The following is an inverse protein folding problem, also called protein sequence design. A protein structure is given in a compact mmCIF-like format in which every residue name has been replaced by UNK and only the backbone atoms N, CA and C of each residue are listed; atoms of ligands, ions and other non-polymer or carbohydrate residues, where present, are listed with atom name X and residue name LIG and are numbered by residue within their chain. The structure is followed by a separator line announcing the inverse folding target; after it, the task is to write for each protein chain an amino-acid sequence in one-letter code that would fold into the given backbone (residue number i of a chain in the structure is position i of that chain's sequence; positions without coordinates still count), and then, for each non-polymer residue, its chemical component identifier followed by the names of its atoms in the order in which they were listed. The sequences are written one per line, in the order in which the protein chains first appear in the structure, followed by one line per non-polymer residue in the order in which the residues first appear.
data_IF_497448891952
#
_entry.id   IF_497448891952
#
_cell.length_a   1.000
_cell.length_b   1.000
_cell.length_c   1.000
_cell.angle_alpha   90.00
_cell.angle_beta   90.00
_cell.angle_gamma   90.00
#
_symmetry.space_group_name_H-M   'P 1'
#
loop_
_entity.id
_entity.type
_entity.pdbx_description
1 polymer ?
#
# COMPACT_ATOMS: atom_id res chain seq x y z
N UNK A 1 62.56 -43.28 31.75
CA UNK A 1 63.25 -43.46 30.05
C UNK A 1 62.19 -43.92 29.29
N UNK A 2 61.68 -43.97 28.05
CA UNK A 2 61.28 -44.63 27.18
C UNK A 2 59.76 -44.86 27.60
N UNK A 3 58.48 -44.29 27.16
CA UNK A 3 58.47 -43.46 25.83
C UNK A 3 56.97 -42.72 25.92
N UNK A 4 56.49 -42.04 24.99
CA UNK A 4 54.98 -41.55 25.17
C UNK A 4 53.70 -42.37 24.34
N UNK A 5 52.80 -42.92 24.86
CA UNK A 5 51.31 -43.75 24.20
C UNK A 5 50.39 -42.65 24.60
N UNK A 6 49.94 -41.92 23.56
CA UNK A 6 48.70 -41.91 23.64
C UNK A 6 48.44 -40.78 21.96
N UNK A 7 47.14 -41.36 21.60
CA UNK A 7 45.96 -41.75 21.22
C UNK A 7 45.16 -42.34 19.74
N UNK A 8 44.90 -42.79 19.83
CA UNK A 8 44.05 -42.96 18.23
C UNK A 8 43.34 -42.84 17.82
N UNK A 9 42.47 -41.67 17.48
CA UNK A 9 41.13 -41.29 16.90
C UNK A 9 40.34 -39.82 17.54
N UNK A 10 40.98 -38.25 17.82
CA UNK A 10 40.35 -37.70 18.05
C UNK A 10 40.27 -36.53 16.27
N UNK A 11 40.73 -37.36 15.43
CA UNK A 11 40.50 -36.68 13.99
C UNK A 11 39.75 -36.71 13.10
N UNK A 12 38.63 -37.50 13.37
CA UNK A 12 37.43 -37.88 12.34
C UNK A 12 36.04 -36.94 12.68
N UNK A 13 36.06 -36.66 13.29
CA UNK A 13 34.47 -35.88 14.13
C UNK A 13 34.36 -34.36 13.86
N UNK A 14 35.72 -34.18 14.61
CA UNK A 14 35.59 -32.47 13.61
C UNK A 14 36.10 -32.16 12.21
N UNK A 15 36.32 -33.11 11.86
CA UNK A 15 36.94 -33.01 10.01
C UNK A 15 35.61 -33.39 9.46
N UNK A 16 34.45 -34.15 9.78
CA UNK A 16 33.38 -34.62 9.36
C UNK A 16 32.29 -33.35 9.52
N UNK A 17 32.32 -32.66 11.18
CA UNK A 17 31.92 -31.69 11.08
C UNK A 17 31.90 -30.08 10.46
N UNK A 18 33.04 -30.06 10.10
CA UNK A 18 33.83 -29.19 9.38
C UNK A 18 33.65 -29.19 7.73
N UNK A 19 33.63 -29.98 7.24
CA UNK A 19 33.01 -30.88 5.72
C UNK A 19 31.95 -31.15 6.07
N UNK A 20 30.96 -30.97 6.67
CA UNK A 20 29.59 -30.67 6.89
C UNK A 20 29.27 -29.54 7.04
N UNK A 21 29.36 -28.87 7.73
CA UNK A 21 29.50 -27.12 7.63
C UNK A 21 29.67 -26.64 6.36
N UNK A 22 30.83 -26.94 5.49
CA UNK A 22 31.41 -26.48 4.32
C UNK A 22 30.55 -26.96 3.10
N UNK A 23 29.86 -28.24 3.36
CA UNK A 23 28.77 -28.48 2.17
C UNK A 23 27.33 -27.71 1.84
N UNK A 24 26.72 -27.49 3.79
CA UNK A 24 25.76 -26.88 3.90
C UNK A 24 26.38 -25.14 3.19
N UNK A 25 27.39 -24.87 3.73
CA UNK A 25 27.33 -23.36 3.03
C UNK A 25 27.68 -23.48 1.72
N UNK A 26 28.26 -24.43 1.06
CA UNK A 26 28.46 -24.61 -0.85
C UNK A 26 26.37 -24.57 -1.33
N UNK A 27 26.13 -25.50 -0.67
CA UNK A 27 24.78 -25.66 -1.27
C UNK A 27 23.80 -24.30 -0.40
N UNK A 28 24.02 -23.53 0.41
CA UNK A 28 23.22 -22.65 0.63
C UNK A 28 23.67 -21.31 -0.38
N UNK A 29 24.97 -21.19 -0.88
CA UNK A 29 25.65 -20.54 -1.39
C UNK A 29 25.26 -20.92 -3.24
N UNK A 30 24.93 -21.98 -3.19
CA UNK A 30 24.44 -22.61 -4.53
C UNK A 30 23.45 -22.23 -5.02
N UNK A 31 22.29 -22.30 -3.94
CA UNK A 31 20.91 -21.92 -4.14
C UNK A 31 20.66 -20.56 -3.68
N UNK A 32 21.21 -19.74 -3.25
CA UNK A 32 21.71 -18.01 -3.50
C UNK A 32 21.78 -18.02 -4.83
N UNK A 33 22.81 -18.21 -5.63
CA UNK A 33 23.36 -18.08 -6.76
C UNK A 33 21.92 -18.62 -8.31
N UNK A 34 21.31 -19.38 -7.99
CA UNK A 34 20.11 -20.28 -8.47
C UNK A 34 19.16 -19.08 -8.42
N UNK A 35 18.86 -18.55 -6.88
CA UNK A 35 17.42 -17.52 -6.72
C UNK A 35 17.99 -16.40 -7.23
N UNK A 36 19.19 -15.75 -7.29
CA UNK A 36 19.47 -14.38 -7.93
C UNK A 36 19.63 -14.38 -9.33
N UNK A 37 19.85 -15.68 -10.08
CA UNK A 37 20.34 -15.74 -11.49
C UNK A 37 18.40 -15.94 -11.69
N UNK A 38 17.62 -16.67 -11.35
CA UNK A 38 15.84 -16.45 -11.35
C UNK A 38 15.39 -15.51 -11.53
N UNK A 39 16.06 -14.18 -10.48
CA UNK A 39 15.87 -13.29 -10.33
C UNK A 39 15.82 -11.96 -11.22
N UNK A 40 17.54 -12.09 -11.83
CA UNK A 40 17.95 -11.44 -12.99
C UNK A 40 17.35 -11.66 -13.98
N UNK A 41 17.19 -12.89 -14.74
CA UNK A 41 16.49 -13.12 -15.59
C UNK A 41 14.83 -12.75 -15.54
N UNK A 42 14.13 -13.11 -14.42
CA UNK A 42 13.59 -11.97 -14.58
C UNK A 42 12.73 -10.71 -14.85
N UNK A 43 13.90 -10.12 -14.15
CA UNK A 43 13.93 -8.43 -14.46
C UNK A 43 14.25 -8.12 -15.89
N UNK A 44 14.83 -8.70 -16.26
CA UNK A 44 15.70 -9.09 -17.80
C UNK A 44 14.10 -9.03 -18.59
N UNK A 45 13.37 -10.16 -18.36
CA UNK A 45 12.28 -10.25 -19.11
C UNK A 45 11.17 -9.29 -18.69
N UNK A 46 11.18 -8.82 -17.75
CA UNK A 46 10.31 -7.56 -17.34
C UNK A 46 10.69 -5.98 -18.06
N UNK A 47 12.44 -5.85 -18.35
CA UNK A 47 12.72 -4.87 -18.77
C UNK A 47 12.42 -5.19 -20.45
N UNK A 48 12.28 -6.07 -21.40
CA UNK A 48 12.07 -6.49 -22.55
C UNK A 48 10.85 -6.51 -22.62
N UNK A 49 10.12 -6.61 -21.81
CA UNK A 49 8.63 -6.86 -22.14
C UNK A 49 8.28 -5.12 -22.32
N UNK A 50 8.32 -4.09 -21.49
CA UNK A 50 8.74 -2.55 -21.13
C UNK A 50 9.59 -2.00 -22.42
N UNK A 51 10.21 -2.49 -22.72
CA UNK A 51 10.69 -1.83 -24.25
C UNK A 51 9.66 -2.34 -25.05
N UNK A 52 9.07 -3.26 -25.66
CA UNK A 52 7.90 -3.98 -26.31
C UNK A 52 7.49 -3.18 -26.62
N UNK A 53 6.33 -3.05 -25.41
CA UNK A 53 5.18 -2.14 -25.42
C UNK A 53 5.39 -0.49 -25.64
N UNK A 54 6.82 -0.17 -24.91
CA UNK A 54 7.15 1.27 -25.59
C UNK A 54 6.92 1.33 -27.29
N UNK A 55 7.87 0.71 -27.71
CA UNK A 55 8.18 0.63 -29.23
C UNK A 55 6.61 0.26 -29.74
N UNK A 56 5.50 -0.56 -29.50
CA UNK A 56 4.24 -1.10 -30.13
C UNK A 56 3.50 0.43 -30.20
N UNK A 57 3.62 0.90 -29.23
CA UNK A 57 2.88 1.84 -29.07
C UNK A 57 3.21 3.19 -29.82
N UNK A 58 4.26 3.71 -29.76
CA UNK A 58 5.13 4.48 -30.94
C UNK A 58 5.07 4.14 -32.44
N UNK A 59 4.83 2.71 -32.26
CA UNK A 59 5.04 2.47 -33.58
C UNK A 59 3.46 2.41 -34.15
N UNK A 60 2.54 2.52 -33.41
CA UNK A 60 0.75 2.40 -33.83
C UNK A 60 0.62 4.04 -33.56
N UNK A 61 1.02 4.96 -32.99
CA UNK A 61 1.25 6.24 -33.32
C UNK A 61 1.63 6.75 -34.55
N UNK A 62 2.98 6.31 -34.65
CA UNK A 62 3.69 6.76 -35.80
C UNK A 62 2.71 6.19 -37.20
N UNK A 63 1.62 4.91 -37.26
CA UNK A 63 1.24 4.82 -38.18
C UNK A 63 -0.13 5.59 -38.26
N UNK A 64 -0.72 6.34 -36.92
CA UNK A 64 -1.90 7.31 -37.28
C UNK A 64 -1.07 8.50 -37.55
N UNK A 65 0.26 9.16 -37.30
CA UNK A 65 0.69 10.38 -37.61
C UNK A 65 0.66 10.53 -39.33
N UNK A 66 1.35 9.11 -40.08
CA UNK A 66 1.21 9.32 -41.51
C UNK A 66 -0.22 9.37 -41.76
N UNK A 67 -1.84 8.67 -41.33
CA UNK A 67 -2.67 8.41 -41.93
C UNK A 67 -3.32 10.42 -42.02
N UNK A 68 -2.83 11.23 -40.66
CA UNK A 68 -3.00 12.34 -40.77
C UNK A 68 -2.10 13.22 -41.27
N UNK A 69 -0.95 12.78 -42.23
CA UNK A 69 -0.08 13.88 -42.33
C UNK A 69 0.58 14.87 -41.85
N UNK A 70 1.33 14.79 -40.22
CA UNK A 70 1.34 15.00 -39.13
C UNK A 70 3.08 15.22 -39.25
N UNK A 71 4.06 14.60 -40.04
CA UNK A 71 5.40 13.99 -39.90
C UNK A 71 6.11 15.19 -39.78
N UNK A 72 5.63 16.63 -40.23
CA UNK A 72 6.38 17.31 -40.21
C UNK A 72 6.14 18.40 -39.03
N UNK A 73 5.40 18.05 -38.26
CA UNK A 73 4.89 18.41 -36.83
C UNK A 73 6.06 18.58 -35.83
N UNK A 74 6.13 19.93 -35.41
CA UNK A 74 7.63 19.57 -34.21
C UNK A 74 7.53 18.97 -33.02
N UNK A 75 5.90 18.66 -33.07
CA UNK A 75 5.78 17.67 -31.67
C UNK A 75 6.06 16.53 -31.69
N UNK A 76 5.95 15.95 -33.07
CA UNK A 76 6.35 14.36 -33.86
C UNK A 76 8.00 14.25 -34.21
N UNK A 77 8.22 15.25 -34.05
CA UNK A 77 10.21 14.96 -34.13
C UNK A 77 10.39 15.00 -32.63
N UNK A 78 9.69 16.16 -31.75
CA UNK A 78 10.20 15.96 -30.47
C UNK A 78 10.01 14.71 -29.90
N UNK A 79 8.78 13.66 -30.25
CA UNK A 79 9.30 12.48 -30.28
C UNK A 79 10.17 11.46 -30.40
N UNK A 80 10.31 12.00 -31.81
CA UNK A 80 11.15 11.07 -32.40
C UNK A 80 12.34 11.12 -31.83
N UNK A 81 13.00 12.10 -31.74
CA UNK A 81 14.14 12.56 -30.31
C UNK A 81 14.23 12.00 -29.45
N UNK A 82 12.91 12.08 -28.43
CA UNK A 82 12.81 11.62 -26.96
C UNK A 82 13.07 9.64 -27.01
N UNK A 83 12.23 9.17 -28.55
CA UNK A 83 12.39 7.60 -28.53
C UNK A 83 13.76 7.77 -28.28
N UNK A 84 14.58 8.11 -29.18
CA UNK A 84 15.99 7.91 -29.61
C UNK A 84 16.96 7.89 -28.50
N UNK A 85 16.63 8.84 -27.71
CA UNK A 85 17.84 8.96 -26.64
C UNK A 85 17.46 7.89 -25.58
N UNK A 86 15.89 7.31 -25.70
CA UNK A 86 15.26 6.26 -24.75
C UNK A 86 16.27 5.00 -24.86
N UNK A 87 16.25 4.78 -26.76
CA UNK A 87 16.87 3.27 -27.29
C UNK A 87 17.98 3.43 -26.83
N UNK A 88 19.15 4.45 -27.06
CA UNK A 88 20.74 4.79 -27.13
C UNK A 88 20.40 4.40 -25.32
N UNK A 89 20.29 4.98 -24.64
CA UNK A 89 20.37 4.74 -22.98
C UNK A 89 20.07 3.22 -22.70
N UNK A 90 19.31 2.25 -23.88
CA UNK A 90 18.46 0.92 -23.67
C UNK A 90 19.83 0.02 -24.38
N UNK A 91 20.10 0.92 -25.39
CA UNK A 91 21.47 0.02 -25.96
C UNK A 91 23.01 -0.04 -24.75
N UNK A 92 22.78 1.18 -24.40
CA UNK A 92 24.35 1.56 -23.54
C UNK A 92 24.10 0.50 -22.18
N UNK A 93 23.09 0.15 -22.17
CA UNK A 93 22.74 -0.28 -20.47
C UNK A 93 23.35 -1.96 -20.63
N UNK A 94 24.63 -1.78 -20.33
CA UNK A 94 25.53 -3.36 -20.42
C UNK A 94 25.09 -4.12 -19.34
N UNK A 95 24.76 -5.38 -19.96
CA UNK A 95 24.76 -6.16 -18.97
C UNK A 95 25.83 -7.17 -18.75
N UNK A 96 26.74 -7.26 -18.24
CA UNK A 96 28.46 -7.57 -17.97
C UNK A 96 28.50 -8.21 -16.59
N UNK A 97 28.14 -9.09 -16.10
CA UNK A 97 28.82 -9.57 -14.68
C UNK A 97 29.30 -11.33 -14.79
N UNK A 98 30.19 -11.34 -13.65
CA UNK A 98 30.17 -12.91 -13.44
C UNK A 98 29.62 -13.31 -12.60
N UNK A 99 28.82 -14.58 -13.41
CA UNK A 99 27.92 -15.38 -13.06
C UNK A 99 28.06 -15.99 -11.48
N UNK A 100 29.68 -16.29 -11.37
CA UNK A 100 29.76 -17.42 -10.15
C UNK A 100 29.64 -16.13 -8.72
N UNK A 101 29.99 -14.68 -8.80
CA UNK A 101 30.00 -13.96 -7.93
C UNK A 101 28.51 -13.39 -7.41
N UNK A 102 28.34 -13.57 -6.14
CA UNK A 102 26.86 -13.58 -5.35
C UNK A 102 27.42 -11.83 -5.44
N UNK A 103 28.68 -11.25 -5.28
CA UNK A 103 27.83 -9.74 -4.65
C UNK A 103 28.00 -8.66 -6.00
N UNK A 104 28.51 -9.68 -7.16
CA UNK A 104 28.24 -8.99 -8.76
C UNK A 104 27.03 -9.36 -9.05
N UNK A 105 26.48 -10.30 -8.95
CA UNK A 105 24.82 -10.59 -9.49
C UNK A 105 24.21 -9.52 -7.98
N UNK A 106 24.11 -9.42 -7.42
CA UNK A 106 23.08 -8.20 -6.19
C UNK A 106 23.58 -7.15 -6.60
N UNK A 107 24.48 -6.52 -7.30
CA UNK A 107 24.97 -5.95 -7.70
C UNK A 107 24.16 -5.62 -8.99
N UNK A 108 24.11 -6.33 -10.27
CA UNK A 108 23.65 -6.45 -11.27
C UNK A 108 21.92 -6.49 -11.11
N UNK A 109 21.03 -7.14 -10.67
CA UNK A 109 19.85 -7.31 -10.17
C UNK A 109 19.65 -5.51 -9.58
N UNK A 110 20.63 -5.34 -8.60
CA UNK A 110 20.21 -4.12 -8.13
C UNK A 110 20.51 -2.91 -9.77
N UNK A 111 21.03 -3.05 -10.48
CA UNK A 111 21.72 -2.09 -11.74
C UNK A 111 20.51 -1.96 -12.32
N UNK A 112 19.87 -3.09 -12.79
CA UNK A 112 18.70 -3.92 -13.76
C UNK A 112 17.57 -3.21 -13.04
N UNK A 113 16.72 -2.86 -11.55
CA UNK A 113 16.00 -2.59 -11.34
C UNK A 113 15.98 -1.09 -11.15
N UNK A 114 17.34 -0.24 -10.62
CA UNK A 114 17.22 1.48 -10.79
C UNK A 114 16.82 1.57 -12.72
N UNK A 115 17.42 0.77 -13.41
CA UNK A 115 17.38 1.36 -14.53
C UNK A 115 15.85 0.75 -15.27
N UNK A 116 15.58 0.00 -14.48
CA UNK A 116 14.38 -0.21 -15.13
C UNK A 116 12.67 1.07 -14.33
N UNK A 117 13.22 1.38 -13.15
CA UNK A 117 12.52 2.48 -12.21
C UNK A 117 12.99 3.84 -12.84
N UNK A 118 13.72 3.93 -13.59
CA UNK A 118 14.39 5.23 -14.08
C UNK A 118 13.50 5.68 -15.59
N UNK A 119 13.66 3.81 -16.38
CA UNK A 119 12.62 4.01 -17.89
C UNK A 119 11.40 4.32 -17.53
N UNK A 120 10.90 3.61 -16.53
CA UNK A 120 9.33 4.01 -15.80
C UNK A 120 8.64 5.44 -15.70
N UNK A 121 10.08 6.11 -14.79
CA UNK A 121 9.90 7.23 -13.90
C UNK A 121 9.94 8.75 -15.07
N UNK A 122 10.80 8.36 -15.56
CA UNK A 122 11.30 9.69 -16.73
C UNK A 122 11.33 9.75 -18.20
N UNK A 123 11.58 8.57 -18.42
CA UNK A 123 12.03 8.64 -19.98
C UNK A 123 10.29 8.28 -20.74
N UNK A 124 9.73 7.14 -20.05
CA UNK A 124 8.59 6.69 -20.40
C UNK A 124 7.40 7.48 -20.12
N UNK A 125 7.19 8.22 -19.51
CA UNK A 125 6.66 9.41 -18.72
C UNK A 125 6.28 10.68 -19.72
N UNK A 126 8.17 10.73 -20.36
CA UNK A 126 8.24 12.07 -21.42
C UNK A 126 7.23 11.40 -22.54
N UNK A 127 7.79 10.05 -23.14
CA UNK A 127 7.15 9.62 -24.64
C UNK A 127 5.77 9.40 -24.22
N UNK A 128 5.26 8.87 -22.80
CA UNK A 128 3.69 9.34 -23.09
C UNK A 128 3.00 10.89 -23.11
N UNK A 129 3.53 11.51 -22.53
CA UNK A 129 3.46 12.91 -22.65
C UNK A 129 3.10 13.78 -24.25
N UNK A 130 4.41 13.35 -24.89
CA UNK A 130 4.71 14.07 -26.15
C UNK A 130 3.38 12.57 -26.94
N UNK A 131 3.04 11.21 -26.29
CA UNK A 131 2.03 10.86 -27.40
C UNK A 131 1.02 11.23 -27.11
N UNK A 132 0.49 11.55 -25.77
CA UNK A 132 -0.83 11.74 -25.99
C UNK A 132 -1.28 13.33 -26.28
N UNK A 133 -0.17 14.23 -26.27
CA UNK A 133 -0.48 15.36 -26.89
C UNK A 133 -0.72 15.55 -28.79
N UNK A 134 -0.28 14.31 -28.90
CA UNK A 134 -0.21 14.44 -30.62
C UNK A 134 -1.19 13.37 -31.19
N UNK A 135 -1.43 12.74 -30.10
CA UNK A 135 -3.05 11.74 -30.19
C UNK A 135 -4.34 12.95 -30.22
N UNK A 136 -3.73 14.04 -29.44
CA UNK A 136 -5.23 14.82 -28.84
C UNK A 136 -5.04 16.04 -30.43
N UNK A 137 -4.30 16.17 -31.25
CA UNK A 137 -4.08 16.71 -32.50
C UNK A 137 -4.83 15.77 -33.41
N UNK A 138 -4.46 14.36 -33.61
CA UNK A 138 -5.22 13.45 -34.44
C UNK A 138 -6.61 13.70 -33.95
N UNK A 139 -7.04 13.78 -32.91
CA UNK A 139 -8.13 13.78 -32.46
C UNK A 139 -9.30 14.94 -33.16
N UNK A 140 -8.38 16.32 -33.01
CA UNK A 140 -8.98 16.83 -33.82
C UNK A 140 -8.76 17.41 -35.05
N UNK A 141 -8.22 16.85 -35.76
CA UNK A 141 -8.15 16.71 -37.29
C UNK A 141 -8.97 15.72 -37.66
N UNK A 142 -8.85 14.44 -36.95
CA UNK A 142 -10.66 12.91 -37.24
C UNK A 142 -12.10 13.76 -36.79
N UNK A 143 -11.65 14.86 -35.99
CA UNK A 143 -13.12 15.29 -36.19
C UNK A 143 -13.40 16.32 -37.48
N UNK A 144 -12.68 17.13 -37.53
CA UNK A 144 -12.48 18.73 -38.49
C UNK A 144 -13.07 17.61 -40.05
N UNK A 145 -12.15 16.21 -40.69
CA UNK A 145 -12.21 15.43 -41.25
C UNK A 145 -13.67 15.12 -41.89
N UNK A 146 -14.26 14.50 -40.68
CA UNK A 146 -15.69 14.32 -40.58
C UNK A 146 -16.43 15.48 -40.50
N UNK A 147 -16.34 16.75 -40.08
CA UNK A 147 -17.36 17.81 -40.63
C UNK A 147 -16.86 17.88 -41.85
N UNK A 148 -15.72 18.00 -42.31
CA UNK A 148 -15.77 18.28 -43.78
C UNK A 148 -16.54 17.22 -44.82
N UNK A 149 -16.37 16.23 -44.58
CA UNK A 149 -17.20 15.00 -45.47
C UNK A 149 -18.46 15.04 -45.10
N UNK A 150 -19.13 15.58 -43.78
CA UNK A 150 -20.20 15.95 -43.92
C UNK A 150 -21.30 17.44 -44.75
N UNK A 151 -19.75 17.99 -44.66
CA UNK A 151 -20.90 19.14 -45.35
C UNK A 151 -20.33 18.77 -46.92
N UNK A 152 -19.26 18.23 -47.60
CA UNK A 152 -19.54 17.52 -48.59
C UNK A 152 -20.56 16.87 -49.55
N UNK A 153 -21.08 15.84 -48.55
CA UNK A 153 -22.05 14.81 -48.61
C UNK A 153 -23.33 16.14 -48.32
N UNK A 154 -23.49 16.76 -48.19
CA UNK A 154 -24.68 18.28 -47.88
C UNK A 154 -24.81 18.35 -48.58
N UNK A 155 -23.28 19.43 -49.95
CA UNK A 155 -23.45 19.96 -50.92
C UNK A 155 -23.08 19.30 -52.02
N UNK A 156 -23.04 17.90 -52.35
CA UNK A 156 -23.39 17.25 -53.24
C UNK A 156 -25.47 16.76 -53.33
N UNK A 157 -25.99 16.56 -52.14
CA UNK A 157 -27.45 16.23 -51.39
C UNK A 157 -28.04 17.78 -51.71
N UNK A 158 -27.88 18.95 -51.85
CA UNK A 158 -27.77 20.16 -52.48
C UNK A 158 -28.49 20.43 -54.08
N UNK A 159 -26.81 19.99 -54.63
CA UNK A 159 -27.19 19.78 -56.17
C UNK A 159 -27.86 18.49 -56.77
N UNK A 160 -28.85 18.16 -55.84
CA UNK A 160 -29.81 17.09 -56.40
C UNK A 160 -31.48 17.47 -56.25
N UNK A 161 -31.16 18.86 -55.45
CA UNK A 161 -32.84 19.04 -54.93
C UNK A 161 -33.23 19.84 -55.64
N UNK A 162 -32.37 21.25 -56.44
CA UNK A 162 -32.65 21.99 -57.39
C UNK A 162 -33.47 21.40 -58.97
N UNK A 163 -34.44 20.23 -58.79
CA UNK A 163 -35.76 20.29 -59.85
C UNK A 163 -36.61 21.24 -59.11
N UNK A 164 -37.02 22.27 -59.43
CA UNK A 164 -37.79 23.38 -59.21
C UNK A 164 -39.25 22.48 -60.14
N UNK A 165 -39.61 22.09 -58.90
CA UNK A 165 -41.30 21.18 -59.56
C UNK A 165 -42.20 22.57 -59.44
N UNK A 166 -43.18 22.76 -60.63
CA UNK A 166 -44.34 23.85 -60.60
C UNK A 166 -45.21 22.95 -59.80
N UNK A 167 -45.37 23.88 -58.76
CA UNK A 167 -46.68 23.46 -57.33
C UNK A 167 -48.15 23.83 -58.00
N UNK A 168 -48.34 24.54 -59.54
CA UNK A 168 -49.76 24.93 -60.03
C UNK A 168 -50.73 23.78 -60.37
N UNK A 169 -50.30 22.43 -60.06
CA UNK A 169 -50.79 21.24 -60.82
C UNK A 169 -51.36 20.31 -59.82
N UNK A 170 -51.23 20.17 -58.30
CA UNK A 170 -51.98 19.15 -57.46
C UNK A 170 -53.53 19.68 -57.31
N UNK A 171 -54.54 18.87 -57.96
CA UNK A 171 -55.49 18.94 -57.26
C UNK A 171 -55.71 18.95 -55.70
N UNK A 172 -56.69 20.01 -54.68
CA UNK A 172 -57.14 19.62 -53.49
C UNK A 172 -57.87 18.29 -53.56
N UNK A 173 -58.01 17.44 -52.78
CA UNK A 173 -58.78 16.52 -52.37
C UNK A 173 -58.63 16.89 -51.31
N UNK A 174 -60.45 17.55 -50.79
CA UNK A 174 -61.16 17.18 -49.83
C UNK A 174 -61.28 15.93 -49.04
N UNK A 175 -60.42 14.98 -48.12
CA UNK A 175 -60.80 14.11 -47.46
C UNK A 175 -61.69 14.49 -46.22
N UNK A 176 -62.38 14.26 -45.72
CA UNK A 176 -63.18 14.30 -44.65
C UNK A 176 -62.88 13.19 -43.52
N UNK A 177 -62.57 13.57 -42.67
CA UNK A 177 -62.44 13.13 -41.33
C UNK A 177 -61.88 11.80 -40.92
N UNK A 178 -60.90 11.06 -40.80
CA UNK A 178 -60.63 10.09 -39.62
C UNK A 178 -59.96 11.28 -38.78
N UNK A 179 -60.23 11.12 -37.36
CA UNK A 179 -59.50 11.49 -36.41
C UNK A 179 -58.83 10.84 -35.80
N UNK A 180 -57.51 10.58 -36.35
CA UNK A 180 -56.66 10.09 -35.59
C UNK A 180 -56.25 10.99 -34.51
N UNK A 181 -56.65 10.21 -33.27
CA UNK A 181 -56.09 11.05 -31.88
C UNK A 181 -54.56 10.89 -32.18
N UNK A 182 -53.89 11.29 -32.68
CA UNK A 182 -51.86 11.35 -32.20
C UNK A 182 -51.82 11.58 -30.92
N UNK A 183 -51.03 10.97 -30.24
CA UNK A 183 -51.36 10.82 -28.64
C UNK A 183 -50.75 12.52 -28.36
N UNK A 184 -51.14 13.66 -27.46
CA UNK A 184 -50.20 14.80 -27.30
C UNK A 184 -48.99 14.40 -27.01
N UNK A 185 -48.02 15.40 -27.43
CA UNK A 185 -46.59 15.30 -27.15
C UNK A 185 -46.56 16.28 -25.60
N UNK A 186 -46.55 14.70 -24.98
CA UNK A 186 -46.36 15.66 -23.10
C UNK A 186 -44.55 15.79 -23.10
N UNK A 187 -44.43 17.40 -23.56
CA UNK A 187 -43.32 17.59 -23.37
C UNK A 187 -42.31 17.69 -21.81
N UNK A 188 -43.45 17.43 -20.42
CA UNK A 188 -43.01 17.34 -19.75
C UNK A 188 -42.33 16.12 -19.02
N UNK A 189 -42.89 14.98 -19.78
CA UNK A 189 -42.76 13.70 -19.63
C UNK A 189 -40.96 13.34 -20.28
N UNK A 190 -40.85 13.94 -21.60
CA UNK A 190 -39.83 14.14 -22.56
C UNK A 190 -38.54 14.54 -21.86
N UNK A 191 -38.80 15.44 -21.22
CA UNK A 191 -37.59 16.21 -20.30
C UNK A 191 -37.13 15.42 -18.91
N UNK A 192 -38.42 15.06 -18.28
CA UNK A 192 -38.20 13.97 -17.60
C UNK A 192 -37.11 12.57 -18.03
N UNK A 193 -37.47 11.98 -19.03
CA UNK A 193 -36.50 11.49 -19.77
C UNK A 193 -35.22 11.55 -19.65
N UNK A 194 -35.53 12.94 -20.65
CA UNK A 194 -33.84 13.94 -20.66
C UNK A 194 -33.20 13.87 -19.33
N UNK A 195 -33.93 14.15 -18.01
CA UNK A 195 -33.35 14.19 -16.49
C UNK A 195 -32.77 12.85 -16.39
N UNK A 196 -33.04 11.68 -16.02
CA UNK A 196 -33.15 10.84 -15.87
C UNK A 196 -31.72 10.35 -16.63
N UNK A 197 -31.41 10.35 -17.77
CA UNK A 197 -30.22 10.06 -18.51
C UNK A 197 -29.04 11.59 -18.26
N UNK A 198 -29.45 12.63 -17.85
CA UNK A 198 -28.14 13.39 -17.37
C UNK A 198 -27.64 13.45 -15.82
N UNK A 199 -28.56 13.15 -15.12
CA UNK A 199 -28.85 12.70 -13.36
C UNK A 199 -27.29 12.49 -13.34
N UNK A 200 -26.72 11.40 -14.00
CA UNK A 200 -25.72 10.38 -12.98
C UNK A 200 -24.21 11.42 -13.55
N UNK A 201 -24.38 12.25 -14.68
CA UNK A 201 -23.32 13.44 -15.05
C UNK A 201 -23.23 14.79 -14.51
N UNK A 202 -24.56 15.31 -13.82
CA UNK A 202 -25.14 16.19 -13.23
C UNK A 202 -24.54 16.33 -11.66
N UNK A 203 -24.42 14.84 -11.50
CA UNK A 203 -24.13 14.87 -9.40
C UNK A 203 -22.59 15.47 -9.02
N UNK A 204 -21.75 14.84 -10.67
CA UNK A 204 -20.32 15.19 -10.57
C UNK A 204 -19.56 16.41 -10.87
N UNK A 205 -20.00 17.56 -9.91
CA UNK A 205 -19.39 18.64 -10.20
C UNK A 205 -17.86 18.66 -10.87
N UNK A 206 -17.19 17.72 -10.31
CA UNK A 206 -15.92 17.86 -10.47
C UNK A 206 -15.27 17.71 -11.84
N UNK A 207 -16.27 16.86 -12.40
CA UNK A 207 -15.84 16.12 -13.93
C UNK A 207 -15.66 17.24 -15.21
N UNK A 208 -14.47 17.25 -15.76
CA UNK A 208 -14.16 18.12 -16.72
C UNK A 208 -15.65 18.35 -17.83
N UNK A 209 -15.89 17.30 -17.99
CA UNK A 209 -17.16 17.78 -18.92
C UNK A 209 -18.45 18.22 -18.62
N UNK A 210 -19.09 18.43 -16.44
CA UNK A 210 -19.94 18.98 -16.16
C UNK A 210 -20.57 20.37 -16.71
N UNK A 211 -19.72 21.11 -17.07
CA UNK A 211 -20.36 22.36 -17.63
C UNK A 211 -20.76 21.79 -19.00
N UNK A 212 -20.47 21.38 -19.76
CA UNK A 212 -21.09 21.01 -21.30
C UNK A 212 -22.75 19.98 -21.13
N UNK A 213 -22.56 19.39 -19.76
CA UNK A 213 -23.55 18.66 -19.58
C UNK A 213 -24.60 19.37 -18.86
N UNK A 214 -24.20 20.19 -18.18
CA UNK A 214 -25.32 21.30 -17.07
C UNK A 214 -25.90 22.16 -18.57
N UNK A 215 -25.03 23.05 -19.50
CA UNK A 215 -25.39 23.90 -20.60
C UNK A 215 -26.24 23.31 -21.45
N UNK A 216 -25.67 21.69 -21.52
CA UNK A 216 -27.24 20.85 -22.61
C UNK A 216 -28.36 20.58 -21.99
N UNK A 217 -27.98 20.38 -20.40
CA UNK A 217 -29.49 20.15 -20.15
C UNK A 217 -30.54 21.29 -19.56
N UNK A 218 -29.49 22.78 -19.66
CA UNK A 218 -30.34 23.88 -19.05
C UNK A 218 -30.82 24.37 -20.83
N UNK A 219 -30.16 23.89 -22.04
CA UNK A 219 -30.76 24.45 -22.74
C UNK A 219 -31.68 23.39 -23.27
N UNK A 220 -32.40 22.11 -22.86
CA UNK A 220 -33.72 21.29 -22.81
C UNK A 220 -34.70 22.03 -21.65
N UNK A 221 -34.41 22.33 -20.72
CA UNK A 221 -35.43 23.05 -19.97
C UNK A 221 -35.68 24.41 -20.81
N UNK A 222 -34.49 25.60 -21.18
CA UNK A 222 -35.56 26.40 -21.52
C UNK A 222 -36.52 26.02 -23.20
N UNK A 223 -35.94 25.20 -24.00
CA UNK A 223 -36.63 24.87 -24.71
C UNK A 223 -37.93 24.19 -24.25
N UNK A 224 -38.18 23.55 -23.11
CA UNK A 224 -39.55 22.92 -23.12
C UNK A 224 -40.49 23.99 -22.08
N UNK A 225 -39.96 25.32 -21.59
CA UNK A 225 -40.39 26.46 -20.75
C UNK A 225 -40.66 27.51 -22.12
N UNK A 226 -40.49 27.36 -23.23
CA UNK A 226 -40.64 28.55 -24.70
C UNK A 226 -41.89 28.39 -24.97
N UNK A 227 -42.87 29.29 -24.60
CA UNK A 227 -43.94 29.24 -25.33
C UNK A 227 -44.31 29.79 -26.67
N UNK A 228 -43.19 29.73 -27.58
CA UNK A 228 -43.27 30.30 -28.76
C UNK A 228 -43.16 28.58 -30.11
N UNK A 229 -42.65 28.28 -29.51
CA UNK A 229 -42.60 26.72 -30.03
C UNK A 229 -43.16 25.61 -29.65
N UNK A 230 -44.12 24.75 -30.66
CA UNK A 230 -44.74 23.97 -31.39
C UNK A 230 -44.30 22.49 -30.30
N UNK A 231 -45.09 21.32 -30.06
CA UNK A 231 -44.67 20.65 -29.04
C UNK A 231 -43.50 19.73 -30.03
N UNK A 232 -44.02 19.56 -31.48
CA UNK A 232 -43.29 18.77 -31.95
C UNK A 232 -41.32 19.45 -31.92
N UNK A 233 -41.93 20.89 -32.96
CA UNK A 233 -40.41 21.32 -32.44
C UNK A 233 -39.53 21.16 -31.24
N UNK A 234 -40.07 20.91 -30.17
CA UNK A 234 -39.72 21.15 -28.67
C UNK A 234 -39.32 19.99 -27.96
N UNK A 235 -40.15 18.53 -29.12
CA UNK A 235 -39.57 17.39 -29.18
C UNK A 235 -38.20 16.91 -29.82
N UNK A 236 -38.37 17.49 -30.87
CA UNK A 236 -37.43 17.53 -31.78
C UNK A 236 -36.09 17.74 -31.31
N UNK A 237 -35.83 19.18 -30.97
CA UNK A 237 -34.97 19.57 -30.24
C UNK A 237 -34.09 19.39 -28.76
N UNK A 238 -35.41 18.64 -27.85
CA UNK A 238 -35.12 17.86 -26.51
C UNK A 238 -34.13 16.61 -27.32
N UNK A 239 -34.47 15.91 -27.97
CA UNK A 239 -34.37 14.82 -28.75
C UNK A 239 -32.78 14.76 -29.11
N UNK A 240 -32.70 16.18 -29.70
CA UNK A 240 -31.06 16.30 -30.51
C UNK A 240 -30.17 16.68 -29.55
N UNK A 241 -30.49 17.16 -28.29
CA UNK A 241 -29.20 17.97 -26.86
C UNK A 241 -29.02 16.25 -26.22
N UNK A 242 -30.15 15.26 -26.13
CA UNK A 242 -30.48 13.77 -25.75
C UNK A 242 -29.35 13.24 -26.60
N UNK A 243 -29.37 13.27 -27.64
CA UNK A 243 -28.58 12.34 -28.79
C UNK A 243 -26.71 13.07 -28.61
N UNK A 244 -27.00 14.26 -28.55
CA UNK A 244 -25.28 14.93 -28.29
C UNK A 244 -24.95 14.51 -27.00
N UNK A 245 -25.33 14.35 -25.54
CA UNK A 245 -24.90 13.46 -24.70
C UNK A 245 -24.79 12.46 -24.59
N UNK A 246 -25.75 11.51 -25.66
CA UNK A 246 -25.29 9.79 -26.22
C UNK A 246 -24.48 10.13 -26.73
N UNK A 247 -23.78 10.55 -27.82
CA UNK A 247 -22.45 10.48 -28.66
C UNK A 247 -20.94 10.65 -27.55
N UNK A 248 -21.53 11.48 -26.56
CA UNK A 248 -19.95 11.25 -25.50
C UNK A 248 -20.10 10.51 -24.42
N UNK A 249 -21.57 9.71 -23.96
CA UNK A 249 -21.61 9.15 -23.00
C UNK A 249 -20.81 8.64 -22.24
N UNK A 250 -19.90 7.30 -23.25
CA UNK A 250 -19.11 6.52 -23.63
C UNK A 250 -17.90 6.85 -22.61
N UNK A 251 -17.46 8.23 -23.32
CA UNK A 251 -16.04 9.39 -22.44
C UNK A 251 -16.73 9.67 -20.94
N UNK A 252 -17.78 10.15 -20.85
CA UNK A 252 -18.14 10.25 -19.65
C UNK A 252 -18.43 9.01 -18.59
N UNK A 253 -18.75 8.44 -18.89
CA UNK A 253 -19.01 7.31 -18.10
C UNK A 253 -17.42 6.94 -17.48
N UNK A 254 -16.31 6.45 -18.34
CA UNK A 254 -15.09 6.05 -18.17
C UNK A 254 -14.20 7.24 -17.34
N UNK A 255 -15.02 8.28 -17.37
CA UNK A 255 -14.32 9.62 -16.15
C UNK A 255 -15.13 9.37 -15.17
N UNK A 256 -16.28 9.04 -14.76
CA UNK A 256 -17.27 8.68 -13.50
C UNK A 256 -16.57 7.13 -13.26
N UNK A 257 -16.27 6.56 -13.96
CA UNK A 257 -15.42 5.29 -13.23
C UNK A 257 -14.18 5.58 -12.49
N UNK A 258 -13.39 6.20 -12.96
CA UNK A 258 -12.25 6.62 -12.72
C UNK A 258 -12.39 7.84 -11.29
N UNK A 259 -13.30 8.61 -11.44
CA UNK A 259 -13.46 9.07 -10.17
C UNK A 259 -13.85 8.46 -8.75
N UNK A 260 -15.04 7.37 -9.36
CA UNK A 260 -15.36 6.57 -8.47
C UNK A 260 -14.50 5.23 -7.93
N UNK A 261 -13.47 5.16 -8.99
CA UNK A 261 -11.80 4.35 -8.23
C UNK A 261 -11.37 5.07 -7.37
N UNK A 262 -10.87 6.56 -7.99
CA UNK A 262 -10.22 7.26 -6.64
C UNK A 262 -10.24 7.46 -5.81
N UNK A 263 -12.08 7.65 -5.40
CA UNK A 263 -12.74 7.57 -4.25
C UNK A 263 -12.40 6.58 -3.70
N UNK A 264 -12.85 5.16 -4.03
CA UNK A 264 -12.55 3.80 -3.24
C UNK A 264 -11.35 3.77 -2.71
N UNK A 265 -10.49 4.42 -3.75
CA UNK A 265 -9.01 3.92 -3.13
C UNK A 265 -8.75 4.97 -1.92
N UNK A 266 -9.27 6.21 -1.95
CA UNK A 266 -9.09 7.48 -1.15
C UNK A 266 -9.77 6.46 0.37
N UNK A 267 -11.08 6.46 0.07
CA UNK A 267 -11.56 5.39 1.43
C UNK A 267 -10.94 4.55 2.04
N UNK A 268 -10.10 3.55 1.49
CA UNK A 268 -9.23 2.91 1.67
C UNK A 268 -8.21 2.96 2.55
N UNK A 269 -7.18 3.96 2.10
CA UNK A 269 -6.61 4.94 2.48
C UNK A 269 -6.74 5.33 4.14
N UNK A 270 -8.11 6.23 4.08
CA UNK A 270 -8.83 7.02 5.56
C UNK A 270 -8.82 5.66 6.43
N UNK A 271 -9.72 4.33 6.34
CA UNK A 271 -9.99 3.52 6.64
C UNK A 271 -8.37 2.74 7.39
N UNK A 272 -7.68 2.67 6.55
CA UNK A 272 -6.35 2.02 6.75
C UNK A 272 -5.39 3.32 8.13
N UNK A 273 -5.54 4.12 7.85
CA UNK A 273 -5.35 5.10 8.91
C UNK A 273 -5.77 5.82 10.25
N UNK A 274 -7.14 5.29 10.14
CA UNK A 274 -8.49 5.21 11.35
C UNK A 274 -7.10 4.16 11.87
N UNK A 275 -7.27 2.56 11.66
CA UNK A 275 -7.36 1.66 12.23
C UNK A 275 -5.78 1.86 12.99
N UNK A 276 -4.95 2.28 12.53
CA UNK A 276 -3.60 2.37 12.69
C UNK A 276 -3.31 3.56 13.91
N UNK A 277 -4.54 4.66 13.93
CA UNK A 277 -4.80 5.59 15.21
C UNK A 277 -4.93 4.84 16.49
N UNK A 278 -6.19 3.67 15.98
CA UNK A 278 -6.53 3.23 17.35
C UNK A 278 -6.00 2.38 17.60
N UNK A 279 -4.60 1.50 17.19
CA UNK A 279 -3.99 0.02 17.71
C UNK A 279 -2.74 1.25 18.42
N UNK A 280 -2.76 2.36 18.12
CA UNK A 280 -1.65 3.16 18.42
C UNK A 280 -2.13 3.84 19.29
N UNK A 281 -3.17 4.32 19.47
CA UNK A 281 -3.90 5.22 20.96
C UNK A 281 -3.11 6.77 19.94
N UNK A 282 -3.32 7.32 18.76
CA UNK A 282 -3.34 8.55 18.11
C UNK A 282 -4.46 9.22 18.13
N UNK A 283 -4.19 10.58 17.97
CA UNK A 283 -5.83 11.39 17.64
C UNK A 283 -5.46 11.08 16.32
N UNK A 284 -6.86 11.00 15.83
CA UNK A 284 -6.99 11.05 14.48
C UNK A 284 -6.98 13.00 14.02
N UNK A 285 -6.36 13.40 12.42
CA UNK A 285 -6.40 14.17 12.25
C UNK A 285 -7.43 14.53 11.12
N UNK A 286 -8.22 15.04 11.39
CA UNK A 286 -9.87 15.18 10.25
C UNK A 286 -9.34 15.58 8.93
N UNK A 287 -8.18 16.43 8.98
CA UNK A 287 -7.58 16.71 7.65
C UNK A 287 -7.22 15.45 6.58
N UNK A 288 -6.89 14.45 6.96
CA UNK A 288 -6.77 13.60 5.99
C UNK A 288 -8.27 12.72 5.90
N UNK A 289 -9.37 13.40 6.14
CA UNK A 289 -10.70 12.77 5.49
C UNK A 289 -10.48 13.34 3.89
N UNK A 290 -10.35 14.84 3.89
CA UNK A 290 -10.19 15.13 2.21
C UNK A 290 -9.25 14.87 1.47
N UNK A 291 -9.73 14.25 -0.19
CA UNK A 291 -9.26 13.85 -0.83
C UNK A 291 -7.92 14.61 -1.47
N UNK A 292 -7.65 15.90 -1.08
CA UNK A 292 -6.49 16.94 -1.51
C UNK A 292 -5.49 16.52 -0.47
N UNK A 293 -5.39 15.70 0.15
CA UNK A 293 -4.21 15.71 1.31
C UNK A 293 -3.86 14.11 1.22
N UNK A 294 -4.27 13.78 0.10
CA UNK A 294 -4.09 11.79 -0.30
C UNK A 294 -2.39 11.56 -0.02
N UNK A 295 -1.94 11.99 -0.25
CA UNK A 295 -0.35 11.88 -0.55
C UNK A 295 0.91 12.25 0.88
N UNK A 296 0.25 13.02 1.88
CA UNK A 296 0.45 13.33 2.99
C UNK A 296 -0.82 12.46 4.26
N UNK A 297 -1.79 11.70 3.67
CA UNK A 297 -2.13 10.22 4.42
C UNK A 297 -1.04 9.12 4.70
N UNK A 298 -0.30 9.10 3.09
CA UNK A 298 0.10 7.63 2.52
C UNK A 298 1.12 8.27 3.52
N UNK A 299 2.04 8.88 3.76
CA UNK A 299 2.98 9.30 4.56
C UNK A 299 3.26 9.00 5.56
N UNK A 300 1.76 9.86 6.16
CA UNK A 300 1.73 9.47 7.91
C UNK A 300 0.89 8.04 7.92
N UNK A 301 0.29 7.38 6.96
CA UNK A 301 0.29 5.56 6.96
C UNK A 301 1.46 4.88 7.09
N UNK A 302 2.47 5.65 6.27
CA UNK A 302 4.00 5.07 6.27
C UNK A 302 4.47 5.33 7.85
N UNK A 303 4.67 6.34 8.16
CA UNK A 303 4.91 6.72 9.58
C UNK A 303 4.36 5.57 10.93
N UNK A 304 3.12 5.30 10.81
CA UNK A 304 2.27 5.15 11.72
C UNK A 304 2.54 3.65 11.32
N UNK A 305 2.64 3.09 10.54
CA UNK A 305 2.88 1.97 10.26
C UNK A 305 4.82 1.34 10.86
N UNK A 306 5.51 1.96 10.84
CA UNK A 306 6.87 1.39 11.05
C UNK A 306 6.61 1.76 12.44
N UNK A 307 5.87 2.96 13.49
CA UNK A 307 5.72 2.64 14.77
C UNK A 307 4.80 1.42 15.42
N UNK A 308 3.87 0.59 14.32
CA UNK A 308 3.32 -0.11 15.02
C UNK A 308 3.92 -1.02 14.76
N UNK A 309 4.60 -1.52 13.85
CA UNK A 309 6.05 -2.48 13.89
C UNK A 309 6.61 -2.78 14.71
N UNK A 310 7.34 -1.55 15.24
CA UNK A 310 8.42 -1.30 16.60
C UNK A 310 7.75 -1.76 17.68
N UNK A 311 6.49 -1.22 18.02
CA UNK A 311 5.69 -1.83 19.22
C UNK A 311 5.49 -3.10 18.90
N UNK A 312 5.30 -3.67 17.87
CA UNK A 312 4.90 -5.11 18.23
C UNK A 312 6.25 -5.88 18.18
N UNK A 313 7.37 -5.72 17.49
CA UNK A 313 8.75 -6.38 18.32
C UNK A 313 8.91 -6.16 19.41
N UNK A 314 8.60 -5.12 20.20
CA UNK A 314 9.12 -4.96 21.64
C UNK A 314 7.90 -5.43 22.42
N UNK A 315 6.57 -5.91 22.11
CA UNK A 315 5.35 -6.85 22.55
C UNK A 315 6.04 -8.25 22.23
N UNK A 316 6.27 -8.23 20.93
CA UNK A 316 6.74 -9.72 20.65
C UNK A 316 8.15 -10.64 21.87
N UNK A 317 9.39 -9.72 21.70
CA UNK A 317 10.10 -9.43 22.77
C UNK A 317 9.91 -9.62 23.92
N UNK A 318 8.99 -9.04 25.03
CA UNK A 318 8.65 -8.87 26.23
C UNK A 318 7.56 -10.63 26.62
N UNK A 319 6.87 -10.65 25.29
CA UNK A 319 6.14 -11.87 25.60
C UNK A 319 6.93 -13.13 25.83
N UNK A 320 7.77 -13.40 24.70
CA UNK A 320 8.90 -14.15 24.64
C UNK A 320 9.94 -13.99 25.92
N UNK A 321 10.34 -13.57 26.36
CA UNK A 321 10.76 -13.02 27.59
C UNK A 321 10.31 -14.08 28.92
N UNK A 322 8.52 -13.71 28.86
CA UNK A 322 8.09 -14.08 29.65
C UNK A 322 7.88 -15.50 29.41
N UNK A 323 7.62 -15.96 28.55
CA UNK A 323 7.24 -17.50 28.35
C UNK A 323 8.89 -18.37 28.58
N UNK A 324 9.92 -17.78 28.40
CA UNK A 324 11.46 -18.67 29.19
C UNK A 324 11.22 -18.50 30.52
N UNK A 325 10.85 -17.24 30.83
CA UNK A 325 10.74 -17.33 32.69
C UNK A 325 10.09 -18.25 33.29
N UNK A 326 8.83 -18.52 32.31
CA UNK A 326 7.73 -19.52 32.96
C UNK A 326 8.08 -21.14 32.85
N UNK A 327 8.48 -20.75 31.95
CA UNK A 327 9.54 -22.33 31.11
C UNK A 327 10.53 -22.58 32.25
N UNK A 328 11.12 -22.00 32.91
CA UNK A 328 12.31 -22.50 33.77
C UNK A 328 11.56 -22.19 35.38
N UNK A 329 10.82 -22.00 35.51
CA UNK A 329 9.99 -22.12 36.77
C UNK A 329 10.44 -20.79 37.63
N UNK A 330 9.76 -19.77 37.31
CA UNK A 330 10.05 -18.50 37.38
C UNK A 330 8.46 -18.03 37.36
N UNK A 331 8.23 -17.33 38.53
CA UNK A 331 6.78 -17.27 39.02
C UNK A 331 6.74 -15.47 38.85
N UNK A 332 5.99 -14.48 38.22
CA UNK A 332 5.65 -13.00 38.24
C UNK A 332 5.41 -12.68 39.76
N UNK A 333 5.77 -11.85 40.22
CA UNK A 333 5.44 -11.71 41.78
C UNK A 333 5.03 -9.98 41.60
N UNK A 334 5.37 -9.18 40.90
CA UNK A 334 4.76 -7.99 40.30
C UNK A 334 5.26 -7.74 39.13
N UNK A 335 4.53 -6.59 38.39
CA UNK A 335 4.62 -5.80 37.51
C UNK A 335 4.39 -4.76 37.17
N UNK A 336 5.20 -3.71 36.51
CA UNK A 336 5.72 -1.64 36.52
C UNK A 336 5.30 -1.59 35.16
N UNK A 337 4.45 -0.42 34.37
CA UNK A 337 4.92 0.04 33.35
C UNK A 337 5.55 1.09 33.34
N UNK A 338 6.83 1.75 33.48
CA UNK A 338 7.21 3.04 33.14
C UNK A 338 7.23 3.62 32.23
N UNK A 339 6.41 4.65 32.17
CA UNK A 339 6.96 5.38 30.88
C UNK A 339 7.76 6.78 31.42
N UNK A 340 9.16 6.57 30.96
CA UNK A 340 10.00 8.25 30.84
C UNK A 340 9.24 8.83 29.65
N UNK A 341 9.48 10.28 29.64
CA UNK A 341 9.70 10.91 28.59
C UNK A 341 9.68 10.88 27.33
N UNK A 342 10.93 10.23 26.97
CA UNK A 342 11.38 8.67 25.70
C UNK A 342 11.43 8.11 25.41
N UNK A 343 10.92 6.97 26.14
CA UNK A 343 11.27 5.95 26.40
C UNK A 343 9.86 4.98 27.37
N UNK A 344 9.06 4.28 27.17
CA UNK A 344 8.81 3.42 28.40
C UNK A 344 10.10 2.06 28.56
N UNK A 345 10.06 1.34 29.64
CA UNK A 345 10.13 0.56 30.08
C UNK A 345 9.26 -0.98 30.78
N UNK A 346 8.88 -1.87 30.12
CA UNK A 346 8.29 -2.98 30.47
C UNK A 346 9.12 -3.76 31.58
N UNK A 347 8.68 -3.51 32.89
CA UNK A 347 9.23 -4.25 34.04
C UNK A 347 8.57 -5.36 34.99
N UNK A 348 9.25 -6.78 34.40
CA UNK A 348 8.88 -7.73 35.25
C UNK A 348 9.78 -8.07 36.39
N UNK A 349 9.01 -8.72 37.55
CA UNK A 349 9.42 -9.06 38.18
C UNK A 349 9.40 -10.41 39.05
N UNK A 350 10.63 -11.14 39.00
CA UNK A 350 10.23 -13.19 39.31
C UNK A 350 11.09 -13.30 39.94
N UNK A 351 10.01 -14.35 40.92
CA UNK A 351 10.65 -14.83 41.99
C UNK A 351 11.91 -15.70 41.70
N UNK A 352 12.22 -15.95 42.90
CA UNK A 352 13.93 -16.20 42.75
C UNK A 352 14.69 -16.41 43.87
N UNK A 353 13.85 -17.85 44.51
CA UNK A 353 14.57 -18.24 45.62
C UNK A 353 13.64 -17.28 46.97
N UNK A 354 14.32 -17.13 48.09
CA UNK A 354 13.59 -17.10 49.22
C UNK A 354 14.12 -15.42 49.75
N UNK A 355 13.21 -14.13 49.34
CA UNK A 355 13.48 -13.63 49.67
C UNK A 355 14.62 -12.77 48.67
N UNK A 356 14.95 -13.66 47.56
CA UNK A 356 15.41 -13.03 46.39
C UNK A 356 14.42 -12.57 44.94
N UNK A 357 14.77 -11.69 43.80
CA UNK A 357 13.87 -11.91 42.72
C UNK A 357 15.07 -11.78 41.66
N UNK A 358 13.93 -11.87 40.17
CA UNK A 358 14.95 -11.17 39.04
C UNK A 358 14.03 -10.39 38.35
N UNK A 359 14.66 -9.21 38.36
CA UNK A 359 14.13 -7.97 37.62
C UNK A 359 14.43 -7.94 36.35
N UNK A 360 13.74 -7.91 35.28
CA UNK A 360 13.81 -7.75 34.01
C UNK A 360 13.40 -6.46 33.18
N UNK A 361 13.72 -5.97 32.85
CA UNK A 361 13.51 -4.54 32.19
C UNK A 361 13.69 -4.95 30.44
N UNK A 362 12.36 -4.78 29.70
CA UNK A 362 12.50 -4.50 28.70
C UNK A 362 12.44 -3.14 27.85
N UNK A 363 13.39 -2.06 27.43
CA UNK A 363 13.38 -1.12 26.97
C UNK A 363 12.60 -1.06 25.54
N UNK A 364 11.85 0.12 24.69
CA UNK A 364 11.29 0.03 23.79
C UNK A 364 12.07 0.35 22.40
N UNK A 365 13.93 0.37 22.45
CA UNK A 365 14.65 0.03 22.11
C UNK A 365 15.50 -1.03 21.67
N UNK A 366 14.29 -2.40 22.00
CA UNK A 366 15.10 -3.75 22.33
C UNK A 366 15.83 -4.39 23.35
N UNK A 367 16.70 -3.18 23.88
CA UNK A 367 17.32 -3.45 24.93
C UNK A 367 16.89 -4.32 26.08
N UNK A 368 17.15 -5.77 26.82
CA UNK A 368 17.05 -6.52 27.79
C UNK A 368 18.07 -6.24 28.99
N UNK A 369 17.94 -5.82 30.44
CA UNK A 369 18.27 -6.26 31.35
C UNK A 369 17.76 -7.09 32.24
N UNK A 370 18.49 -7.94 32.74
CA UNK A 370 18.24 -8.96 34.16
C UNK A 370 19.22 -8.34 35.42
N UNK A 371 18.44 -8.29 36.57
CA UNK A 371 18.80 -7.77 37.97
C UNK A 371 18.64 -8.69 38.54
N UNK A 372 19.38 -9.51 39.92
CA UNK A 372 19.36 -10.21 40.90
C UNK A 372 19.07 -8.96 42.06
N UNK A 373 18.20 -8.83 42.94
CA UNK A 373 18.10 -8.35 44.10
C UNK A 373 17.26 -8.80 45.20
N UNK A 374 17.10 -8.56 46.34
CA UNK A 374 16.83 -8.77 47.25
C UNK A 374 15.30 -8.00 47.55
N UNK A 375 14.98 -8.97 48.11
CA UNK A 375 13.01 -8.27 48.44
C UNK A 375 13.01 -7.88 49.99
N UNK A 376 12.25 -6.68 49.99
CA UNK A 376 12.08 -5.88 51.29
C UNK A 376 10.52 -5.68 51.25
N UNK A 377 9.49 -5.31 52.51
CA UNK A 377 8.44 -4.89 52.49
C UNK A 377 8.78 -3.44 53.74
N UNK A 378 9.16 -2.36 52.00
CA UNK A 378 9.85 -1.00 53.20
C UNK A 378 11.73 -0.77 52.63
N UNK A 379 11.75 0.41 53.15
CA UNK A 379 13.49 1.19 53.07
C UNK A 379 13.63 0.45 54.04
N UNK A 380 14.87 -0.19 54.22
CA UNK A 380 15.68 -0.70 55.08
C UNK A 380 17.34 -0.95 54.25
N UNK A 381 18.15 -1.14 55.13
CA UNK A 381 19.64 -1.50 54.36
C UNK A 381 20.07 -2.79 55.23
N UNK A 382 20.52 -3.21 53.62
CA UNK A 382 21.18 -4.68 53.67
C UNK A 382 22.13 -5.18 54.80
N UNK A 383 22.08 -5.82 55.53
CA UNK A 383 22.57 -6.66 56.65
C UNK A 383 24.07 -7.42 55.57
N UNK A 384 25.07 -7.77 56.20
CA UNK A 384 26.14 -8.87 55.40
C UNK A 384 25.61 -9.93 55.09
N UNK A 385 24.72 -10.31 55.67
CA UNK A 385 23.97 -11.58 55.82
C UNK A 385 23.08 -11.82 54.26
N UNK A 386 22.52 -10.78 54.21
CA UNK A 386 21.55 -10.25 53.17
C UNK A 386 22.03 -10.27 51.42
N UNK A 387 23.13 -9.44 51.62
CA UNK A 387 24.31 -8.86 50.91
C UNK A 387 25.35 -10.79 49.88
N UNK A 388 25.50 -10.97 50.95
CA UNK A 388 26.20 -12.73 51.14
C UNK A 388 24.78 -13.51 50.11
N UNK A 389 24.04 -13.66 50.70
CA UNK A 389 22.59 -14.31 49.99
C UNK A 389 22.45 -14.02 48.84
N UNK A 390 22.12 -12.69 48.44
CA UNK A 390 21.79 -12.05 47.09
C UNK A 390 22.80 -12.50 46.11
N UNK A 391 24.48 -12.40 46.93
CA UNK A 391 25.25 -12.73 45.88
C UNK A 391 25.62 -14.13 45.21
N UNK A 392 25.29 -14.68 46.34
CA UNK A 392 25.22 -16.18 46.03
C UNK A 392 23.65 -16.70 44.99
N UNK A 393 22.65 -15.60 44.90
CA UNK A 393 21.64 -15.78 43.99
C UNK A 393 22.35 -15.26 42.67
N UNK A 394 23.29 -14.08 42.59
CA UNK A 394 23.89 -13.58 41.44
C UNK A 394 24.18 -14.91 40.57
N UNK A 395 25.26 -15.63 41.95
CA UNK A 395 25.83 -16.71 40.66
C UNK A 395 25.26 -17.99 40.52
N UNK A 396 24.04 -18.06 41.23
CA UNK A 396 23.12 -19.30 40.27
C UNK A 396 22.29 -18.54 39.31
N UNK A 397 21.98 -17.52 39.58
CA UNK A 397 21.20 -16.52 38.43
C UNK A 397 22.28 -16.82 36.60
N UNK A 398 23.01 -16.31 37.16
CA UNK A 398 24.17 -16.60 35.97
C UNK A 398 24.74 -17.71 35.05
N UNK A 399 24.00 -19.36 36.05
CA UNK A 399 24.13 -20.60 35.13
C UNK A 399 22.33 -20.64 34.32
N UNK A 400 21.65 -20.08 35.18
CA UNK A 400 20.16 -20.54 34.21
C UNK A 400 19.91 -19.37 32.91
N UNK A 401 21.23 -17.72 32.95
CA UNK A 401 21.28 -17.03 32.10
C UNK A 401 21.74 -17.68 30.56
N UNK A 402 22.27 -18.76 30.55
CA UNK A 402 23.05 -19.64 29.48
C UNK A 402 21.68 -20.15 29.15
N UNK A 403 20.76 -20.88 30.10
CA UNK A 403 19.42 -21.51 28.66
C UNK A 403 18.60 -20.44 28.43
N UNK A 404 17.87 -19.67 29.02
CA UNK A 404 17.27 -18.30 28.50
C UNK A 404 17.82 -17.61 27.19
N UNK A 405 18.99 -17.47 27.20
CA UNK A 405 19.40 -17.16 25.96
C UNK A 405 19.31 -17.90 24.76
N UNK A 406 19.68 -19.41 25.06
CA UNK A 406 19.40 -20.65 23.77
C UNK A 406 18.14 -20.29 23.75
N UNK A 407 16.79 -20.58 24.76
CA UNK A 407 16.09 -20.62 24.40
C UNK A 407 15.11 -19.28 23.53
N UNK A 408 15.34 -18.16 24.00
CA UNK A 408 15.32 -17.00 22.89
C UNK A 408 15.77 -17.07 21.88
N UNK A 409 17.03 -17.55 21.59
CA UNK A 409 17.29 -17.32 20.14
C UNK A 409 17.06 -18.29 19.58
N UNK A 410 16.42 -19.58 20.00
CA UNK A 410 15.39 -20.65 19.15
C UNK A 410 13.74 -19.46 18.90
N UNK A 411 13.72 -18.84 19.77
CA UNK A 411 12.46 -18.07 19.60
C UNK A 411 12.59 -17.04 18.20
N UNK A 412 14.24 -16.64 17.91
CA UNK A 412 14.52 -15.83 17.00
C UNK A 412 15.12 -14.46 17.28
N UNK A 413 14.94 -14.39 19.00
CA UNK A 413 15.79 -12.98 19.45
C UNK A 413 17.06 -13.69 20.09
N UNK A 414 18.02 -12.62 19.28
CA UNK A 414 19.58 -12.52 19.27
C UNK A 414 19.97 -11.48 20.22
N UNK A 415 20.88 -11.70 21.10
CA UNK A 415 21.49 -10.86 22.28
C UNK A 415 22.82 -10.35 21.90
N UNK A 416 22.71 -9.23 21.11
CA UNK A 416 23.99 -8.68 20.83
C UNK A 416 24.94 -7.51 21.50
N UNK A 417 26.00 -7.34 21.77
CA UNK A 417 26.62 -6.88 23.13
C UNK A 417 26.43 -6.98 24.03
N UNK A 418 26.61 -8.68 24.65
CA UNK A 418 25.76 -8.66 26.05
C UNK A 418 27.45 -8.30 27.06
N UNK A 419 26.93 -7.24 28.32
CA UNK A 419 27.83 -7.17 29.03
C UNK A 419 27.56 -7.72 30.49
N UNK A 420 28.03 -8.64 30.37
CA UNK A 420 28.21 -9.47 31.70
C UNK A 420 29.00 -8.90 32.86
N UNK A 421 28.46 -9.05 34.21
CA UNK A 421 28.82 -8.28 35.07
C UNK A 421 29.11 -9.67 36.11
N UNK A 422 30.23 -9.85 36.81
CA UNK A 422 30.49 -11.03 37.57
C UNK A 422 29.62 -10.83 39.04
N UNK A 423 28.98 -11.95 39.46
CA UNK A 423 28.52 -11.92 40.45
C UNK A 423 29.53 -11.08 41.68
N UNK A 424 29.07 -9.82 42.06
CA UNK A 424 29.87 -8.86 43.15
C UNK A 424 28.71 -8.51 43.98
N UNK A 425 29.66 -8.75 45.64
CA UNK A 425 28.76 -7.06 46.56
C UNK A 425 28.35 -6.44 46.69
N UNK A 426 29.26 -5.68 45.67
CA UNK A 426 29.09 -3.97 45.50
C UNK A 426 27.78 -4.02 44.45
N UNK A 427 27.21 -5.08 43.53
CA UNK A 427 26.11 -4.77 42.87
C UNK A 427 24.50 -5.24 43.83
N UNK A 428 24.85 -6.20 45.41
CA UNK A 428 23.86 -6.58 45.87
C UNK A 428 22.50 -5.54 46.25
N UNK A 429 21.40 -5.69 45.80
CA UNK A 429 20.74 -3.90 46.76
C UNK A 429 19.35 -5.01 46.94
N UNK A 430 18.68 -4.25 47.66
CA UNK A 430 17.24 -4.36 47.99
C UNK A 430 16.38 -3.79 47.55
N UNK A 431 14.92 -3.90 46.85
CA UNK A 431 14.28 -3.43 46.15
C UNK A 431 12.50 -3.73 47.21
N UNK A 432 11.77 -2.62 47.32
CA UNK A 432 10.33 -2.53 47.84
C UNK A 432 9.72 -2.78 46.79
N UNK A 433 8.94 -4.03 47.72
CA UNK A 433 7.57 -4.44 46.49
C UNK A 433 6.47 -4.21 47.09
N UNK A 434 6.15 -3.13 47.94
CA UNK A 434 5.08 -3.32 48.92
C UNK A 434 4.15 -2.25 48.05
N UNK A 435 4.65 -1.51 46.88
CA UNK A 435 3.87 -0.10 46.23
C UNK A 435 3.98 -0.71 44.78
N UNK A 436 4.47 -1.85 43.99
CA UNK A 436 4.12 -2.39 43.05
C UNK A 436 2.94 -3.24 42.97
N UNK A 437 2.24 -3.15 41.98
CA UNK A 437 1.16 -4.17 41.31
C UNK A 437 1.42 -5.31 41.27
N UNK A 438 0.95 -5.98 42.61
CA UNK A 438 0.95 -7.55 42.73
C UNK A 438 0.14 -8.50 42.12
N UNK A 439 1.23 -9.43 41.05
CA UNK A 439 -0.27 -10.53 40.21
C UNK A 439 -0.40 -11.64 41.13
N UNK A 440 -2.04 -11.38 41.34
CA UNK A 440 -2.63 -12.96 42.22
C UNK A 440 -2.06 -14.07 41.85
N UNK A 441 -1.40 -14.79 42.43
CA UNK A 441 -1.31 -16.10 41.96
C UNK A 441 -2.39 -17.13 42.12
N UNK A 442 -2.51 -17.61 40.60
CA UNK A 442 -3.37 -18.47 40.78
C UNK A 442 -3.13 -19.66 41.66
N UNK A 443 -3.97 -19.81 42.70
CA UNK A 443 -3.93 -21.04 42.88
C UNK A 443 -4.84 -22.12 42.85
N UNK A 444 -3.56 -23.14 42.91
CA UNK A 444 -3.70 -24.59 42.19
C UNK A 444 -4.60 -25.13 43.43
N UNK A 445 -5.92 -25.52 42.93
CA UNK A 445 -6.86 -26.54 43.54
C UNK A 445 -7.58 -26.58 44.69
N UNK A 446 -8.73 -26.23 44.56
CA UNK A 446 -9.88 -27.11 45.23
C UNK A 446 -11.34 -26.81 45.45
N UNK A 447 -12.00 -27.35 44.58
CA UNK A 447 -13.28 -27.36 45.29
C UNK A 447 -14.56 -26.22 45.95
N UNK A 448 -15.43 -26.15 44.55
CA UNK A 448 -16.54 -24.92 45.58
C UNK A 448 -17.42 -24.80 44.25
N UNK A 449 -18.82 -24.75 44.18
CA UNK A 449 -19.84 -24.46 43.61
C UNK A 449 -20.17 -23.11 43.71
N UNK A 450 -21.51 -22.82 42.86
CA UNK A 450 -21.53 -21.37 42.78
C UNK A 450 -21.78 -20.27 42.48
N UNK A 451 -21.76 -18.98 41.49
CA UNK A 451 -23.08 -18.81 40.92
C UNK A 451 -23.04 -17.83 39.66
N UNK A 452 -23.92 -18.19 38.98
CA UNK A 452 -23.82 -16.85 37.46
C UNK A 452 -24.02 -15.97 38.42
N UNK A 453 -24.31 -14.52 38.35
CA UNK A 453 -24.96 -13.30 37.92
C UNK A 453 -24.07 -12.76 36.51
N UNK A 454 -25.26 -12.59 35.55
CA UNK A 454 -24.74 -11.81 34.70
C UNK A 454 -25.60 -10.51 35.33
N UNK A 455 -25.11 -9.30 35.24
CA UNK A 455 -25.72 -7.80 35.09
C UNK A 455 -25.37 -7.21 33.87
N UNK A 456 -26.23 -6.88 33.16
CA UNK A 456 -26.48 -6.03 32.06
C UNK A 456 -26.35 -4.27 32.39
N UNK A 457 -25.39 -3.30 31.74
CA UNK A 457 -26.30 -2.22 31.60
C UNK A 457 -24.99 -1.15 30.69
N UNK A 458 -24.99 -1.17 29.79
CA UNK A 458 -26.36 -0.04 29.60
C UNK A 458 -26.00 1.28 29.97
N UNK A 459 -25.32 2.70 29.35
CA UNK A 459 -25.46 3.95 29.48
C UNK A 459 -24.66 4.16 27.76
#
# INVERSE_FOLDING_TARGET
MSGPKYSQFELEKRRQQQLELERQRRIEEEKKKKQLQSSISKEQENLKQHVEAINHSIDQLSQQVKEYELEDRLLYSKLLIQKGKTDTKIRDFTISYDKNSIPQMETQLKRIKDFLSNLKSDDHTKLKELASQIESEIALLKDLKKRQQVLQDLNSTVVLEKKIYDISSIPMMVKETEEVIEPMIDIQKEVNRAYEEFEPFLKEKSAYFYHDVENLYDSICSIANNETYDPEYKKSQIELRRKTLLMNKGKYEQVLDLLALERAQHEELVHHYQSLCELLNVEENPLYEAKEHKETLKEEIQRLNEQYTEKQEIEYIVQSVHEVMEKLGYDILATDYMVKRKNSVHHHIYEFGFEQAVNVFVSDNGSILFEVTGISEGQSEMTSLEKLKVTEAMDAFCTHYVEIREELKEKGIYLKNESLSPADERYARKIDISNKKRVKQRQSGTTGKQSKKITRQLN
#
